data_IF_300896915111
#
_entry.id   IF_300896915111
#
_cell.length_a   1.000
_cell.length_b   1.000
_cell.length_c   1.000
_cell.angle_alpha   90.00
_cell.angle_beta   90.00
_cell.angle_gamma   90.00
#
_symmetry.space_group_name_H-M   'P 1'
#
loop_
_entity.id
_entity.type
_entity.pdbx_description
1 polymer ?
#
# COMPACT_ATOMS: atom_id res chain seq x y z
N UNK A 1 -25.77 17.12 -24.69
CA UNK A 1 -24.98 16.75 -25.83
C UNK A 1 -23.10 16.79 -25.39
N UNK A 2 -22.73 18.39 -25.77
CA UNK A 2 -21.60 18.67 -25.81
C UNK A 2 -20.64 18.44 -24.57
N UNK A 3 -21.35 18.40 -23.46
CA UNK A 3 -20.58 18.84 -22.17
C UNK A 3 -20.46 16.88 -21.94
N UNK A 4 -21.00 16.10 -22.39
CA UNK A 4 -21.29 14.19 -22.49
C UNK A 4 -20.09 14.50 -23.03
N UNK A 5 -20.08 14.81 -24.00
CA UNK A 5 -18.93 14.03 -25.38
C UNK A 5 -17.65 15.12 -24.60
N UNK A 6 -17.20 15.94 -23.94
CA UNK A 6 -16.34 15.93 -23.87
C UNK A 6 -15.88 15.41 -22.27
N UNK A 7 -16.58 14.85 -21.65
CA UNK A 7 -16.02 13.41 -20.40
C UNK A 7 -16.13 12.40 -21.19
N UNK A 8 -16.86 11.96 -22.08
CA UNK A 8 -16.42 10.70 -23.01
C UNK A 8 -15.18 10.53 -23.49
N UNK A 9 -14.75 11.52 -24.32
CA UNK A 9 -13.23 11.91 -24.47
C UNK A 9 -12.27 11.58 -23.88
N UNK A 10 -11.94 12.38 -22.38
CA UNK A 10 -11.18 12.26 -21.86
C UNK A 10 -11.27 11.03 -21.23
N UNK A 11 -12.17 10.67 -20.41
CA UNK A 11 -12.32 9.01 -20.00
C UNK A 11 -11.86 8.06 -20.88
N UNK A 12 -11.92 7.87 -22.48
CA UNK A 12 -11.51 7.20 -23.35
C UNK A 12 -9.84 7.65 -23.66
N UNK A 13 -9.20 8.96 -23.44
CA UNK A 13 -7.99 9.01 -22.97
C UNK A 13 -6.93 8.48 -22.00
N UNK A 14 -8.21 8.52 -20.91
CA UNK A 14 -7.06 8.07 -19.65
C UNK A 14 -6.58 6.71 -19.74
N UNK A 15 -7.44 5.75 -20.70
CA UNK A 15 -7.36 4.65 -20.82
C UNK A 15 -5.69 4.03 -21.03
N UNK A 16 -5.43 5.14 -21.68
CA UNK A 16 -3.99 5.27 -22.53
C UNK A 16 -3.20 5.43 -21.64
N UNK A 17 -3.09 5.44 -20.19
CA UNK A 17 -2.10 5.76 -19.11
C UNK A 17 -2.02 4.17 -18.69
N UNK A 18 -2.59 3.53 -19.02
CA UNK A 18 -1.81 1.77 -19.24
C UNK A 18 -0.54 1.73 -19.85
N UNK A 19 -0.55 2.57 -20.73
CA UNK A 19 0.90 2.30 -21.95
C UNK A 19 1.97 3.28 -20.82
N UNK A 20 1.88 4.03 -19.93
CA UNK A 20 2.92 4.77 -19.43
C UNK A 20 2.99 4.28 -17.77
N UNK A 21 2.20 3.90 -16.98
CA UNK A 21 2.01 3.63 -15.66
C UNK A 21 1.51 1.85 -15.05
N UNK A 22 1.95 1.60 -14.12
CA UNK A 22 1.82 0.36 -14.46
C UNK A 22 0.04 0.07 -13.84
N UNK A 23 -0.30 -1.14 -13.85
CA UNK A 23 -1.67 -1.27 -14.11
C UNK A 23 -2.11 -2.05 -12.73
N UNK A 24 -1.11 -2.94 -11.99
CA UNK A 24 -1.02 -3.51 -11.22
C UNK A 24 0.19 -3.74 -10.62
N UNK A 25 0.38 -3.92 -9.23
CA UNK A 25 1.29 -4.39 -8.35
C UNK A 25 1.11 -5.21 -7.76
N UNK A 26 2.20 -5.81 -6.97
CA UNK A 26 2.09 -7.54 -6.51
C UNK A 26 3.75 -7.57 -5.64
N UNK A 27 3.27 -7.19 -4.32
CA UNK A 27 4.86 -6.99 -3.22
C UNK A 27 4.38 -7.88 -2.74
N UNK A 28 5.90 -8.93 -2.66
CA UNK A 28 6.31 -9.71 -1.19
C UNK A 28 7.61 -9.51 -0.39
N UNK A 29 6.78 -8.90 0.66
CA UNK A 29 7.67 -8.78 2.20
C UNK A 29 8.07 -10.25 2.18
N UNK A 30 9.32 -10.18 3.23
CA UNK A 30 9.89 -11.44 3.60
C UNK A 30 11.24 -10.67 4.58
N UNK A 31 10.98 -11.30 5.70
CA UNK A 31 12.43 -11.25 6.84
C UNK A 31 13.62 -11.27 6.17
N UNK A 32 13.93 -12.19 5.35
CA UNK A 32 15.44 -11.99 4.90
C UNK A 32 15.71 -11.03 3.71
N UNK A 33 14.77 -10.03 3.38
CA UNK A 33 15.03 -9.07 2.51
C UNK A 33 14.25 -7.91 3.07
N UNK A 34 15.38 -6.90 3.09
CA UNK A 34 15.00 -5.61 4.08
C UNK A 34 14.39 -4.83 3.25
N UNK A 35 14.42 -5.13 1.64
CA UNK A 35 12.94 -4.19 1.23
C UNK A 35 12.22 -5.31 0.58
N UNK A 36 10.91 -5.00 0.60
CA UNK A 36 9.85 -5.36 -0.45
C UNK A 36 10.24 -5.99 -1.57
N UNK A 37 10.64 -7.27 -2.26
CA UNK A 37 10.12 -7.79 -3.11
C UNK A 37 8.82 -6.96 -4.25
N UNK A 38 8.88 -6.57 -5.23
CA UNK A 38 7.94 -6.23 -6.14
C UNK A 38 7.72 -6.61 -7.04
N UNK A 39 7.00 -6.52 -7.96
CA UNK A 39 6.41 -6.90 -9.76
C UNK A 39 5.05 -5.49 -9.82
N UNK A 40 5.85 -4.82 -10.77
CA UNK A 40 4.95 -3.94 -11.49
C UNK A 40 4.20 -4.64 -12.54
N UNK A 41 3.27 -4.61 -12.94
CA UNK A 41 2.45 -5.62 -13.77
C UNK A 41 1.69 -4.26 -15.18
N UNK A 42 3.05 -4.08 -16.29
CA UNK A 42 1.79 -3.20 -17.12
C UNK A 42 1.43 -3.76 -18.16
N UNK A 43 0.88 -3.05 -18.85
CA UNK A 43 -0.50 -3.70 -19.93
C UNK A 43 0.29 -4.30 -20.89
N UNK A 44 1.66 -4.43 -21.49
CA UNK A 44 2.89 -4.78 -22.43
C UNK A 44 3.61 -5.85 -21.88
N UNK A 45 3.81 -6.21 -20.31
CA UNK A 45 4.67 -7.27 -19.64
C UNK A 45 5.03 -6.65 -18.24
N UNK A 46 5.58 -7.43 -17.70
CA UNK A 46 5.79 -7.60 -16.30
C UNK A 46 7.81 -6.52 -15.87
N UNK A 47 7.67 -5.95 -14.78
CA UNK A 47 8.98 -5.44 -14.62
C UNK A 47 9.33 -5.11 -12.90
N UNK A 48 10.68 -5.72 -12.60
CA UNK A 48 10.64 -5.08 -11.14
C UNK A 48 10.54 -4.19 -10.70
N UNK A 49 9.71 -4.10 -9.21
CA UNK A 49 9.30 -2.63 -8.84
C UNK A 49 11.19 -2.32 -8.14
N UNK A 50 11.76 -2.58 -8.15
CA UNK A 50 13.05 -2.29 -7.88
C UNK A 50 14.37 -2.94 -8.23
N UNK A 51 15.42 -2.82 -8.72
CA UNK A 51 16.41 -3.31 -9.66
C UNK A 51 16.48 -5.11 -8.85
N UNK A 52 16.41 -5.73 -9.79
CA UNK A 52 17.07 -6.90 -9.50
C UNK A 52 15.66 -8.54 -8.97
N UNK A 53 14.22 -7.35 -8.48
CA UNK A 53 13.11 -8.00 -8.18
C UNK A 53 13.27 -8.91 -8.93
N UNK A 54 12.46 -9.14 -10.02
CA UNK A 54 12.26 -10.29 -11.05
C UNK A 54 13.25 -11.38 -10.80
N UNK A 55 14.58 -11.23 -10.42
CA UNK A 55 15.58 -12.24 -10.48
C UNK A 55 15.47 -12.73 -8.97
N UNK A 56 15.34 -12.20 -7.92
CA UNK A 56 15.29 -12.62 -6.67
C UNK A 56 14.02 -13.41 -6.54
N UNK A 57 12.93 -12.81 -6.88
CA UNK A 57 11.03 -13.57 -7.07
C UNK A 57 11.35 -14.94 -7.82
N UNK A 58 12.64 -15.00 -9.07
CA UNK A 58 12.83 -16.30 -9.67
C UNK A 58 13.70 -17.40 -9.12
N UNK A 59 14.73 -16.73 -8.41
CA UNK A 59 15.15 -17.62 -7.34
C UNK A 59 14.71 -18.09 -5.95
N UNK A 60 13.78 -17.51 -5.66
CA UNK A 60 12.79 -17.67 -4.58
C UNK A 60 11.63 -18.91 -5.09
N UNK A 61 11.14 -18.83 -6.21
CA UNK A 61 10.31 -19.34 -6.83
C UNK A 61 10.89 -21.08 -7.86
N UNK A 62 12.28 -20.76 -7.75
CA UNK A 62 12.81 -22.35 -7.78
C UNK A 62 13.17 -23.41 -6.67
N UNK A 63 13.53 -23.00 -5.80
CA UNK A 63 13.25 -23.71 -4.78
C UNK A 63 11.96 -24.26 -4.13
N UNK A 64 11.33 -23.31 -4.60
CA UNK A 64 9.27 -23.73 -3.88
C UNK A 64 9.06 -24.49 -5.17
N UNK A 65 9.39 -24.57 -5.88
CA UNK A 65 8.45 -25.08 -7.47
C UNK A 65 7.74 -24.33 -8.02
N UNK A 66 7.82 -23.22 -7.75
CA UNK A 66 7.01 -22.23 -8.76
C UNK A 66 7.74 -21.86 -10.11
N UNK A 67 7.07 -22.00 -10.87
CA UNK A 67 7.74 -21.50 -12.57
C UNK A 67 8.39 -19.89 -12.33
N UNK A 68 9.14 -19.39 -13.33
CA UNK A 68 9.61 -18.42 -13.42
C UNK A 68 8.52 -16.93 -13.88
N UNK A 69 8.89 -16.17 -13.93
CA UNK A 69 7.90 -15.26 -14.05
C UNK A 69 7.45 -15.33 -15.71
N UNK A 70 6.74 -15.37 -16.68
CA UNK A 70 6.73 -15.14 -18.00
C UNK A 70 6.94 -13.82 -18.58
N UNK A 71 8.16 -14.13 -19.42
CA UNK A 71 8.42 -13.32 -20.61
C UNK A 71 7.32 -12.52 -21.20
N UNK A 72 6.93 -11.31 -22.29
CA UNK A 72 6.22 -10.91 -22.74
C UNK A 72 5.72 -11.52 -23.79
N UNK A 73 6.75 -12.32 -24.20
CA UNK A 73 6.63 -13.02 -25.93
C UNK A 73 5.55 -14.88 -25.26
N UNK A 74 5.85 -15.03 -23.45
CA UNK A 74 4.82 -16.30 -23.39
C UNK A 74 3.23 -16.43 -23.27
N UNK A 75 3.15 -14.70 -23.13
CA UNK A 75 1.66 -14.63 -22.81
C UNK A 75 1.08 -13.50 -23.39
N UNK A 76 -0.04 -14.25 -23.93
CA UNK A 76 -0.89 -13.53 -25.03
C UNK A 76 -1.48 -12.15 -25.01
N UNK A 77 -1.61 -12.45 -23.57
CA UNK A 77 -2.17 -10.88 -22.89
C UNK A 77 -1.79 -9.88 -23.26
N UNK A 78 0.14 -9.83 -23.07
CA UNK A 78 0.79 -9.15 -23.56
C UNK A 78 0.69 -7.95 -25.02
N UNK A 79 0.44 -9.47 -25.73
CA UNK A 79 -0.04 -8.68 -27.37
C UNK A 79 -1.57 -8.34 -28.00
N UNK A 80 -1.61 -8.87 -26.92
CA UNK A 80 -3.62 -8.54 -27.26
C UNK A 80 -4.49 -7.10 -26.16
N UNK A 81 -4.15 -7.55 -25.61
CA UNK A 81 -4.37 -6.08 -23.81
C UNK A 81 -4.13 -4.89 -24.70
N UNK A 82 -2.74 -4.69 -24.92
CA UNK A 82 -2.57 -3.38 -25.90
C UNK A 82 -3.03 -3.28 -27.11
N UNK A 83 -3.67 -3.68 -27.82
CA UNK A 83 -4.34 -3.80 -29.23
C UNK A 83 -5.52 -3.80 -28.80
N UNK A 84 -6.87 -3.81 -27.91
CA UNK A 84 -7.41 -4.29 -27.46
C UNK A 84 -8.03 -2.83 -26.45
N UNK A 85 -6.79 -2.30 -25.59
CA UNK A 85 -6.81 -1.18 -25.37
C UNK A 85 -6.85 0.48 -26.40
N UNK A 86 -5.98 0.10 -27.14
CA UNK A 86 -5.98 0.92 -28.28
C UNK A 86 -7.33 0.85 -29.20
N UNK A 87 -7.54 0.03 -29.64
CA UNK A 87 -9.05 0.27 -30.52
C UNK A 87 -10.59 0.49 -29.28
N UNK A 88 -10.63 0.38 -28.03
CA UNK A 88 -11.25 0.63 -27.35
C UNK A 88 -11.04 2.38 -26.58
N UNK A 89 -9.85 2.55 -26.84
CA UNK A 89 -9.65 4.33 -26.48
C UNK A 89 -9.75 5.00 -27.53
N UNK A 90 -9.40 4.97 -28.91
CA UNK A 90 -9.77 5.36 -30.38
C UNK A 90 -11.36 5.54 -30.85
N UNK A 91 -11.98 4.08 -30.22
CA UNK A 91 -13.31 4.35 -30.39
C UNK A 91 -14.14 4.95 -29.86
N UNK A 92 -13.59 5.35 -28.69
CA UNK A 92 -13.94 5.58 -26.78
C UNK A 92 -13.86 7.38 -27.59
N UNK A 93 -13.08 7.95 -28.23
CA UNK A 93 -12.74 9.18 -28.70
C UNK A 93 -13.54 9.50 -30.09
N UNK A 94 -13.67 8.33 -30.64
CA UNK A 94 -14.47 9.01 -32.11
C UNK A 94 -15.98 9.18 -31.51
N UNK A 95 -16.77 7.85 -30.49
CA UNK A 95 -17.55 7.96 -30.53
C UNK A 95 -18.36 9.69 -29.67
N UNK A 96 -17.43 9.74 -28.89
CA UNK A 96 -17.23 10.92 -28.00
C UNK A 96 -17.32 12.41 -29.40
N UNK A 97 -16.33 12.07 -30.22
CA UNK A 97 -16.43 13.16 -31.13
C UNK A 97 -17.95 13.36 -31.79
N UNK A 98 -17.94 12.38 -32.20
CA UNK A 98 -19.82 11.96 -33.23
C UNK A 98 -20.60 12.53 -32.34
N UNK A 99 -20.92 12.30 -30.89
CA UNK A 99 -21.84 13.27 -29.85
C UNK A 99 -21.91 14.29 -30.12
N UNK A 100 -20.40 14.88 -29.97
CA UNK A 100 -19.80 16.50 -29.74
C UNK A 100 -20.67 17.33 -31.24
N UNK A 101 -20.23 16.30 -32.08
CA UNK A 101 -20.99 16.59 -33.85
C UNK A 101 -22.95 16.89 -33.43
N UNK A 102 -23.29 16.05 -32.29
CA UNK A 102 -24.86 15.82 -32.18
C UNK A 102 -24.77 14.84 -33.38
N UNK A 103 -24.00 13.97 -33.80
CA UNK A 103 -24.15 13.22 -35.00
C UNK A 103 -24.58 11.76 -34.31
N UNK A 104 -25.13 11.46 -33.34
CA UNK A 104 -25.15 10.16 -32.50
C UNK A 104 -25.64 10.59 -31.11
N UNK A 105 -26.67 9.48 -30.62
CA UNK A 105 -27.38 9.52 -29.28
C UNK A 105 -26.63 9.04 -28.23
N UNK A 106 -26.73 9.79 -26.80
CA UNK A 106 -26.02 9.07 -25.47
C UNK A 106 -25.63 7.77 -25.55
N UNK A 107 -27.11 6.87 -26.26
CA UNK A 107 -26.43 5.32 -25.80
C UNK A 107 -25.64 5.24 -25.92
N UNK A 108 -24.75 5.23 -27.20
CA UNK A 108 -23.50 4.86 -28.05
C UNK A 108 -22.70 4.88 -26.59
N UNK A 109 -22.83 5.78 -25.60
CA UNK A 109 -21.75 6.51 -24.71
C UNK A 109 -22.00 5.08 -23.50
N UNK A 110 -23.42 4.61 -23.43
CA UNK A 110 -23.32 3.53 -22.51
C UNK A 110 -22.83 2.06 -23.08
N UNK A 111 -23.25 1.65 -24.32
CA UNK A 111 -22.95 0.48 -25.23
C UNK A 111 -21.33 0.29 -24.94
N UNK A 112 -20.33 1.30 -25.02
CA UNK A 112 -18.82 1.60 -25.01
C UNK A 112 -18.73 1.15 -23.75
N UNK A 113 -18.95 1.72 -22.77
CA UNK A 113 -19.02 1.87 -21.50
C UNK A 113 -19.50 0.64 -21.01
N UNK A 114 -20.22 -0.68 -21.16
CA UNK A 114 -20.83 -2.11 -21.27
C UNK A 114 -20.04 -2.79 -21.89
N UNK A 115 -19.65 -2.13 -23.20
CA UNK A 115 -18.78 -3.30 -23.60
C UNK A 115 -16.95 -3.35 -22.95
N UNK A 116 -16.71 -2.08 -22.76
CA UNK A 116 -15.57 -2.02 -21.98
C UNK A 116 -15.57 -2.52 -20.67
N UNK A 117 -16.25 -2.53 -19.67
CA UNK A 117 -16.39 -3.02 -18.58
C UNK A 117 -16.75 -4.48 -18.51
N UNK A 118 -17.82 -5.21 -19.89
CA UNK A 118 -17.84 -6.44 -20.01
C UNK A 118 -15.99 -7.40 -20.38
N UNK A 119 -14.80 -6.61 -21.35
CA UNK A 119 -13.85 -6.67 -21.61
C UNK A 119 -12.51 -6.62 -20.07
N UNK A 120 -12.95 -5.49 -19.36
CA UNK A 120 -12.17 -5.44 -18.45
C UNK A 120 -12.59 -7.00 -17.22
N UNK A 121 -13.77 -7.05 -17.01
CA UNK A 121 -14.28 -7.92 -16.13
C UNK A 121 -13.56 -9.57 -16.50
N UNK A 122 -13.49 -9.89 -18.37
CA UNK A 122 -13.03 -10.74 -18.62
C UNK A 122 -11.62 -10.75 -18.14
N UNK A 123 -10.78 -9.75 -18.24
CA UNK A 123 -9.53 -9.40 -18.22
C UNK A 123 -8.91 -9.84 -16.67
N UNK A 124 -9.85 -9.18 -15.49
CA UNK A 124 -9.46 -9.78 -13.86
C UNK A 124 -9.86 -11.52 -13.49
N UNK A 125 -10.85 -11.71 -14.95
CA UNK A 125 -11.16 -13.11 -14.48
C UNK A 125 -10.10 -14.06 -14.83
N UNK A 126 -9.77 -13.75 -16.01
CA UNK A 126 -8.17 -14.23 -16.79
C UNK A 126 -6.93 -13.85 -15.90
N UNK A 127 -6.78 -13.01 -15.23
CA UNK A 127 -5.58 -12.52 -14.39
C UNK A 127 -5.75 -13.29 -13.16
N UNK A 128 -7.20 -13.82 -12.67
CA UNK A 128 -7.32 -14.53 -11.36
C UNK A 128 -7.13 -15.82 -11.92
N UNK A 129 -7.50 -16.60 -12.73
CA UNK A 129 -6.95 -17.43 -13.19
C UNK A 129 -5.58 -17.82 -13.42
N UNK A 130 -4.92 -17.16 -13.74
CA UNK A 130 -3.38 -16.91 -13.94
C UNK A 130 -2.82 -16.72 -12.85
N UNK A 131 -3.13 -15.94 -11.84
CA UNK A 131 -2.38 -16.32 -10.11
C UNK A 131 -2.61 -17.10 -9.57
N UNK A 132 -3.67 -18.22 -9.71
CA UNK A 132 -4.06 -19.42 -9.04
C UNK A 132 -3.35 -20.37 -9.73
N UNK A 133 -3.70 -19.92 -11.04
CA UNK A 133 -2.24 -21.12 -11.84
C UNK A 133 -0.86 -21.41 -11.59
N UNK A 134 -0.31 -20.08 -11.51
CA UNK A 134 0.52 -19.96 -11.58
C UNK A 134 1.19 -20.29 -10.14
N UNK A 135 0.53 -20.21 -8.75
CA UNK A 135 0.27 -20.45 -7.32
C UNK A 135 0.50 -21.87 -6.87
N UNK A 136 -0.03 -22.70 -7.82
CA UNK A 136 -0.76 -24.15 -7.56
C UNK A 136 0.34 -24.98 -8.14
N UNK A 137 0.09 -24.63 -9.39
CA UNK A 137 0.98 -25.67 -10.47
C UNK A 137 2.74 -25.39 -10.34
N UNK A 138 2.77 -26.11 -9.13
CA UNK A 138 4.10 -26.33 -8.68
C UNK A 138 4.90 -27.59 -9.11
N UNK A 139 6.29 -27.39 -9.25
CA UNK A 139 7.17 -28.90 -9.53
C UNK A 139 7.18 -29.99 -8.29
N UNK A 140 6.62 -30.99 -8.74
CA UNK A 140 7.29 -31.81 -7.61
C UNK A 140 7.98 -32.97 -7.31
N UNK A 141 9.31 -32.21 -7.74
CA UNK A 141 10.84 -32.18 -7.65
C UNK A 141 11.79 -30.95 -7.06
N UNK A 142 10.96 -30.16 -6.27
CA UNK A 142 11.24 -28.68 -5.61
C UNK A 142 11.77 -29.24 -4.07
N UNK A 143 12.79 -28.06 -4.21
CA UNK A 143 14.16 -28.87 -3.12
C UNK A 143 12.94 -28.10 -2.04
N UNK A 144 12.03 -27.46 -1.25
CA UNK A 144 11.38 -27.21 -0.49
C UNK A 144 9.86 -27.43 -0.80
N UNK A 145 9.28 -28.51 -0.18
CA UNK A 145 7.69 -29.21 0.10
C UNK A 145 7.06 -28.00 0.82
N UNK A 146 6.19 -27.33 0.91
CA UNK A 146 5.68 -27.13 2.27
C UNK A 146 4.18 -28.01 2.42
N UNK A 147 4.08 -28.41 3.18
CA UNK A 147 1.95 -29.17 3.45
C UNK A 147 1.47 -28.32 4.24
N UNK A 148 0.58 -28.14 4.19
CA UNK A 148 -0.06 -27.77 4.93
C UNK A 148 -0.58 -28.68 6.68
N UNK A 149 -1.21 -28.52 7.95
CA UNK A 149 -1.29 -29.51 9.06
C UNK A 149 -2.42 -30.74 8.55
N UNK A 150 -3.16 -30.35 7.63
CA UNK A 150 -3.90 -31.28 7.30
C UNK A 150 -3.44 -32.56 5.91
N UNK A 151 -1.54 -31.94 5.66
CA UNK A 151 -1.10 -32.88 4.57
C UNK A 151 -1.45 -32.50 3.14
N UNK A 152 -1.87 -31.51 2.73
CA UNK A 152 -2.40 -31.29 1.48
C UNK A 152 -1.21 -29.82 1.10
N UNK A 153 -0.86 -30.26 -0.17
CA UNK A 153 0.22 -29.00 -1.02
C UNK A 153 -0.34 -27.65 -0.55
N UNK A 154 0.71 -26.83 0.09
CA UNK A 154 0.65 -25.43 0.13
C UNK A 154 0.64 -24.89 -0.61
N UNK A 155 -0.33 -23.49 -1.32
CA UNK A 155 -0.26 -22.47 -2.20
C UNK A 155 -0.04 -21.23 -1.93
N UNK A 156 0.69 -21.08 -3.46
CA UNK A 156 1.68 -19.54 -2.92
C UNK A 156 0.63 -18.51 -3.78
N UNK A 157 -0.50 -18.36 -4.19
CA UNK A 157 -0.87 -17.51 -5.03
C UNK A 157 -1.11 -16.55 -4.27
N UNK A 158 -0.76 -15.25 -4.81
CA UNK A 158 -1.00 -13.80 -4.14
C UNK A 158 -2.34 -13.80 -4.54
N UNK A 159 -2.97 -13.12 -3.26
CA UNK A 159 -4.36 -12.28 -3.40
C UNK A 159 -4.54 -11.51 -4.83
N UNK A 160 -6.15 -11.61 -5.65
CA UNK A 160 -6.19 -10.79 -6.38
C UNK A 160 -6.00 -9.22 -6.03
N UNK A 161 -6.84 -9.22 -5.15
CA UNK A 161 -6.75 -7.87 -4.00
C UNK A 161 -6.37 -7.90 -2.60
N UNK A 162 -5.63 -6.83 -2.33
CA UNK A 162 -5.16 -6.76 -0.55
C UNK A 162 -4.25 -7.63 -0.43
N UNK A 163 -4.45 -8.07 0.86
CA UNK A 163 -3.34 -8.80 1.62
C UNK A 163 -3.29 -10.28 1.81
N UNK A 164 -2.17 -10.75 1.51
CA UNK A 164 -2.32 -12.70 2.51
C UNK A 164 -0.99 -12.69 2.86
N UNK A 165 -1.11 -13.41 3.85
CA UNK A 165 0.15 -14.10 4.27
C UNK A 165 -0.16 -16.09 3.94
N UNK A 166 1.43 -15.70 3.81
CA UNK A 166 1.82 -16.66 2.59
C UNK A 166 3.01 -17.16 3.61
N UNK A 167 2.90 -17.81 4.48
CA UNK A 167 4.06 -18.41 5.80
C UNK A 167 4.36 -16.87 6.37
N UNK A 168 6.03 -17.03 6.23
CA UNK A 168 6.82 -15.93 6.50
C UNK A 168 6.91 -15.22 5.69
N UNK A 169 5.85 -14.22 4.12
CA UNK A 169 5.78 -13.68 3.08
C UNK A 169 4.41 -13.00 3.67
N UNK A 170 4.66 -12.07 3.35
CA UNK A 170 3.35 -11.21 3.12
C UNK A 170 3.09 -10.64 1.86
N UNK A 171 2.29 -11.09 1.36
CA UNK A 171 1.77 -10.62 -0.29
C UNK A 171 0.75 -9.50 -0.22
N UNK A 172 0.95 -8.57 -1.07
CA UNK A 172 0.36 -7.74 -1.00
C UNK A 172 -0.77 -7.73 -2.84
N UNK A 173 -1.51 -7.19 -3.03
CA UNK A 173 -1.63 -7.02 -4.24
C UNK A 173 -3.18 -5.83 -4.54
N UNK A 174 -2.73 -4.79 -5.40
CA UNK A 174 -3.85 -3.75 -5.68
C UNK A 174 -2.95 -3.13 -6.78
N UNK A 175 -4.42 -2.06 -7.54
CA UNK A 175 -4.04 -1.77 -8.89
C UNK A 175 -3.00 -0.40 -8.15
N UNK A 176 -2.79 -0.20 -9.48
CA UNK A 176 -1.34 1.07 -9.52
C UNK A 176 -2.04 2.26 -10.35
N UNK A 177 -1.37 3.14 -10.72
CA UNK A 177 -1.61 4.40 -11.20
C UNK A 177 -2.62 4.06 -12.96
N UNK A 178 -1.95 3.11 -13.53
CA UNK A 178 -2.52 2.96 -14.61
C UNK A 178 -3.83 1.99 -14.51
N UNK A 179 -3.95 1.55 -13.57
CA UNK A 179 -5.23 1.19 -13.17
C UNK A 179 -5.93 2.11 -12.73
N UNK A 180 -5.92 2.91 -11.94
CA UNK A 180 -6.74 3.86 -11.15
C UNK A 180 -7.12 4.50 -12.46
N UNK A 181 -5.77 5.18 -13.45
CA UNK A 181 -6.44 6.23 -14.63
C UNK A 181 -7.66 5.02 -15.56
N UNK A 182 -7.65 3.83 -16.19
CA UNK A 182 -8.22 3.27 -16.18
C UNK A 182 -9.90 3.16 -15.79
N UNK A 183 -10.19 2.98 -13.76
CA UNK A 183 -11.24 3.06 -13.48
C UNK A 183 -11.94 4.71 -13.55
N UNK A 184 -11.17 5.67 -13.23
CA UNK A 184 -11.69 7.55 -13.58
C UNK A 184 -12.20 7.41 -14.71
N UNK A 185 -11.39 6.71 -15.97
CA UNK A 185 -11.86 6.68 -17.38
C UNK A 185 -13.29 6.21 -17.69
N UNK A 186 -13.22 5.10 -17.44
CA UNK A 186 -14.72 4.32 -17.07
C UNK A 186 -15.65 5.01 -16.28
N UNK A 187 -15.15 5.78 -15.42
CA UNK A 187 -16.08 6.35 -14.36
C UNK A 187 -16.77 7.81 -15.36
N UNK A 188 -16.20 8.37 -15.83
CA UNK A 188 -16.14 9.40 -16.51
C UNK A 188 -17.00 9.25 -17.68
N UNK A 189 -16.65 8.08 -18.51
CA UNK A 189 -17.88 7.62 -19.26
C UNK A 189 -18.98 7.01 -19.18
N UNK A 190 -19.25 6.37 -17.94
CA UNK A 190 -20.50 5.92 -17.08
C UNK A 190 -21.37 7.61 -17.19
N UNK A 191 -20.64 8.38 -16.50
CA UNK A 191 -21.00 10.29 -16.19
C UNK A 191 -21.97 10.62 -17.72
N UNK A 192 -20.83 10.34 -18.41
CA UNK A 192 -21.13 11.08 -19.72
C UNK A 192 -22.46 10.59 -20.67
N UNK A 193 -22.94 9.04 -20.32
CA UNK A 193 -24.20 8.84 -20.15
C UNK A 193 -25.17 9.13 -19.82
N UNK A 194 -25.10 9.18 -18.16
CA UNK A 194 -26.20 10.12 -17.35
C UNK A 194 -26.48 11.80 -17.81
N UNK A 195 -25.43 12.44 -17.85
CA UNK A 195 -25.28 14.13 -18.48
C UNK A 195 -25.97 13.62 -19.94
N UNK A 196 -25.30 13.48 -20.80
CA UNK A 196 -26.48 13.21 -22.10
C UNK A 196 -27.41 13.13 -22.44
N UNK A 197 -28.03 11.76 -21.03
CA UNK A 197 -29.34 11.16 -21.32
C UNK A 197 -30.26 13.28 -20.61
N UNK A 198 -29.77 13.61 -19.65
CA UNK A 198 -30.66 14.64 -18.53
C UNK A 198 -30.85 15.71 -20.05
N UNK A 199 -29.84 15.77 -21.02
CA UNK A 199 -29.97 16.94 -21.78
C UNK A 199 -31.58 17.02 -22.59
N UNK A 200 -32.10 15.98 -22.73
CA UNK A 200 -33.73 16.07 -23.30
C UNK A 200 -34.78 16.38 -22.71
N UNK A 201 -34.41 16.25 -21.35
CA UNK A 201 -35.58 16.50 -20.16
C UNK A 201 -35.34 17.86 -19.61
N UNK A 202 -36.01 19.06 -20.24
CA UNK A 202 -35.85 20.37 -19.94
C UNK A 202 -37.27 20.46 -19.77
N UNK A 203 -37.63 20.14 -18.64
CA UNK A 203 -38.39 20.60 -17.14
C UNK A 203 -38.37 19.80 -15.76
N UNK A 204 -37.58 19.24 -15.66
CA UNK A 204 -37.22 18.88 -13.66
C UNK A 204 -35.81 19.34 -13.79
N UNK A 205 -35.11 20.21 -14.56
CA UNK A 205 -33.69 20.56 -14.04
C UNK A 205 -33.26 21.78 -12.81
N UNK A 206 -34.68 22.30 -12.85
CA UNK A 206 -34.39 23.41 -12.08
C UNK A 206 -33.95 23.24 -10.20
N UNK A 207 -34.15 22.27 -10.05
CA UNK A 207 -34.29 21.20 -8.84
C UNK A 207 -32.82 20.69 -8.65
N UNK A 208 -32.25 19.93 -9.46
CA UNK A 208 -31.13 19.01 -9.32
C UNK A 208 -30.15 19.84 -9.52
N UNK A 209 -29.74 21.11 -9.84
CA UNK A 209 -28.45 21.79 -10.18
C UNK A 209 -27.43 21.85 -8.82
N UNK A 210 -28.05 22.01 -7.86
CA UNK A 210 -27.25 21.67 -6.16
C UNK A 210 -26.94 20.30 -6.26
N UNK A 211 -27.52 19.35 -6.29
CA UNK A 211 -27.03 18.29 -5.84
C UNK A 211 -25.55 17.43 -6.24
N UNK A 212 -25.74 17.73 -7.91
CA UNK A 212 -24.83 17.31 -8.23
C UNK A 212 -23.19 17.58 -8.22
N UNK A 213 -23.50 19.19 -8.16
CA UNK A 213 -22.26 19.81 -7.30
C UNK A 213 -22.04 19.53 -6.21
N UNK A 214 -23.24 19.41 -5.01
CA UNK A 214 -22.56 18.70 -3.99
C UNK A 214 -22.48 17.47 -3.53
N UNK A 215 -22.49 16.54 -3.95
CA UNK A 215 -21.83 15.23 -4.62
C UNK A 215 -20.56 15.21 -4.87
N UNK A 216 -20.48 15.89 -6.10
CA UNK A 216 -19.14 16.25 -6.36
C UNK A 216 -18.08 17.24 -5.45
N UNK A 217 -18.33 17.61 -4.88
CA UNK A 217 -17.62 18.43 -3.68
C UNK A 217 -17.44 17.54 -2.14
N UNK A 218 -18.52 17.07 -2.24
CA UNK A 218 -18.77 15.72 -1.43
C UNK A 218 -17.55 14.29 -1.44
N UNK A 219 -17.75 14.12 -2.50
CA UNK A 219 -16.94 12.93 -3.02
C UNK A 219 -15.14 13.22 -2.98
N UNK A 220 -14.91 14.62 -3.67
CA UNK A 220 -13.55 15.33 -3.72
C UNK A 220 -13.70 15.84 -1.98
N UNK A 221 -13.98 15.84 -1.06
CA UNK A 221 -14.01 16.34 0.47
C UNK A 221 -13.72 14.94 1.13
N UNK A 222 -14.42 13.78 0.47
CA UNK A 222 -13.88 12.36 1.18
C UNK A 222 -12.91 12.04 0.58
N UNK A 223 -12.22 12.62 -0.60
CA UNK A 223 -10.81 12.14 -0.88
C UNK A 223 -9.59 13.12 -0.13
N UNK A 224 -10.05 14.29 0.52
CA UNK A 224 -9.40 15.30 1.45
C UNK A 224 -9.59 14.82 2.72
N UNK A 225 -9.72 13.86 2.70
CA UNK A 225 -9.55 12.84 4.36
C UNK A 225 -8.69 12.53 4.56
N UNK A 226 -7.17 13.45 4.13
CA UNK A 226 -5.92 12.93 4.10
C UNK A 226 -5.82 12.17 5.59
N UNK A 227 -5.53 11.00 5.78
CA UNK A 227 -4.99 10.66 7.18
C UNK A 227 -4.21 11.60 7.67
N UNK A 228 -4.16 11.80 8.61
CA UNK A 228 -3.54 12.41 9.64
C UNK A 228 -2.36 11.92 10.22
N UNK A 229 -1.18 12.27 9.62
CA UNK A 229 0.04 11.64 10.28
C UNK A 229 -0.27 11.28 12.33
N UNK A 230 -0.44 10.46 12.88
CA UNK A 230 -0.03 10.17 13.90
C UNK A 230 0.11 8.16 14.09
N UNK A 231 -0.07 8.43 15.66
CA UNK A 231 0.73 6.77 16.24
C UNK A 231 -0.16 5.80 15.97
N UNK A 232 0.46 4.38 15.72
CA UNK A 232 -0.39 3.15 15.51
C UNK A 232 -0.39 2.71 17.01
N UNK A 233 -1.62 1.80 17.03
CA UNK A 233 -1.29 0.79 18.18
C UNK A 233 -0.10 -0.25 17.78
N UNK A 234 0.54 -0.64 18.85
CA UNK A 234 1.78 -1.57 18.79
C UNK A 234 0.78 -2.77 19.52
N UNK A 235 0.91 -4.37 17.96
CA UNK A 235 0.31 -5.21 18.37
C UNK A 235 1.87 -6.21 19.08
N UNK A 236 1.73 -6.23 20.56
CA UNK A 236 2.78 -7.06 21.31
C UNK A 236 2.29 -8.35 20.53
N UNK A 237 3.59 -9.16 20.69
CA UNK A 237 3.84 -10.48 20.46
C UNK A 237 3.34 -11.03 18.70
N UNK A 238 3.28 -9.55 17.72
CA UNK A 238 2.93 -9.72 16.50
C UNK A 238 3.71 -8.91 15.29
N UNK A 239 3.63 -7.73 16.01
CA UNK A 239 4.30 -6.22 15.23
C UNK A 239 6.29 -6.69 15.24
N UNK A 240 6.88 -6.45 14.16
CA UNK A 240 8.31 -6.66 14.30
C UNK A 240 8.88 -5.08 15.07
N UNK A 241 10.23 -5.30 15.50
CA UNK A 241 10.96 -4.24 15.78
C UNK A 241 11.26 -3.61 14.49
N UNK A 242 11.19 -2.41 13.97
CA UNK A 242 11.94 -1.50 12.96
C UNK A 242 13.36 -1.85 12.56
N UNK A 243 14.35 -1.82 13.87
CA UNK A 243 15.58 -1.36 14.00
C UNK A 243 16.14 -3.10 13.89
N UNK A 244 16.00 -3.94 15.61
CA UNK A 244 16.69 -5.20 15.68
C UNK A 244 15.42 -6.26 14.64
N UNK A 245 14.70 -6.41 13.83
CA UNK A 245 13.52 -6.86 13.54
C UNK A 245 13.15 -8.38 14.30
N UNK A 246 13.50 -7.96 15.42
CA UNK A 246 12.59 -9.32 16.62
C UNK A 246 11.03 -8.18 17.00
N UNK A 247 10.21 -9.57 17.23
CA UNK A 247 9.12 -9.60 17.78
C UNK A 247 8.70 -8.58 18.78
N UNK A 248 8.02 -7.32 18.85
CA UNK A 248 7.99 -6.75 19.96
C UNK A 248 6.72 -7.40 20.90
N UNK A 249 7.73 -7.56 22.15
CA UNK A 249 6.98 -8.22 23.53
C UNK A 249 6.77 -7.33 24.39
N UNK A 250 7.68 -6.29 24.47
CA UNK A 250 7.88 -5.59 25.86
C UNK A 250 7.08 -4.55 25.93
N UNK A 251 6.37 -4.74 26.97
CA UNK A 251 5.36 -2.92 26.58
C UNK A 251 5.62 -1.75 27.65
N UNK A 252 6.86 -2.00 28.51
CA UNK A 252 7.60 -1.22 29.45
C UNK A 252 8.55 -0.27 28.72
N UNK A 253 9.52 -0.67 27.61
CA UNK A 253 10.53 -0.10 26.89
C UNK A 253 10.13 0.24 25.27
N UNK A 254 8.61 -0.15 25.10
CA UNK A 254 8.69 -0.38 23.78
C UNK A 254 8.38 1.63 23.23
N UNK A 255 9.11 1.60 22.11
CA UNK A 255 9.05 3.19 21.40
C UNK A 255 8.30 3.05 19.68
N UNK A 256 8.05 4.21 19.58
CA UNK A 256 7.24 4.42 18.16
C UNK A 256 8.15 5.81 17.25
N UNK A 257 8.48 5.86 16.12
CA UNK A 257 8.51 6.72 15.10
C UNK A 257 7.49 7.22 14.33
N UNK A 258 7.10 8.35 13.88
CA UNK A 258 5.92 8.55 12.67
C UNK A 258 6.66 9.48 12.08
N UNK A 259 6.56 9.65 10.55
CA UNK A 259 7.18 10.39 9.86
C UNK A 259 6.49 11.22 9.18
N UNK A 260 6.60 12.85 8.88
CA UNK A 260 5.48 13.51 8.09
C UNK A 260 4.48 13.19 7.05
N UNK A 261 5.15 11.95 6.38
CA UNK A 261 4.47 11.37 5.62
C UNK A 261 3.63 9.76 5.95
N UNK A 262 3.67 10.25 7.77
CA UNK A 262 2.53 8.82 8.11
C UNK A 262 2.85 7.82 8.04
N UNK A 263 4.32 7.42 7.75
CA UNK A 263 4.73 5.93 8.18
C UNK A 263 5.15 5.97 9.69
N UNK A 264 4.76 5.00 10.12
CA UNK A 264 4.48 4.34 11.54
C UNK A 264 5.93 3.29 11.73
N UNK A 265 7.10 4.14 12.54
CA UNK A 265 7.87 2.56 12.76
C UNK A 265 8.02 2.41 14.33
N UNK A 266 7.85 1.18 14.46
CA UNK A 266 7.88 0.49 15.64
C UNK A 266 9.08 0.00 16.33
N UNK A 267 9.46 0.13 17.82
CA UNK A 267 10.58 -0.57 18.01
C UNK A 267 10.26 -1.34 19.60
N UNK A 268 10.59 -2.19 20.19
CA UNK A 268 10.70 -3.08 20.98
C UNK A 268 11.08 -2.55 22.26
N UNK A 269 11.98 -1.73 22.13
CA UNK A 269 12.82 -1.34 23.14
C UNK A 269 13.69 0.56 22.69
N UNK A 270 14.07 1.44 23.48
CA UNK A 270 14.03 2.88 23.28
C UNK A 270 15.26 2.87 22.74
N UNK A 271 16.01 2.24 23.01
CA UNK A 271 17.57 2.12 22.24
C UNK A 271 17.71 1.58 21.08
N UNK A 272 16.62 0.70 20.14
CA UNK A 272 16.02 0.38 19.18
C UNK A 272 15.97 1.50 18.20
N UNK A 273 15.05 2.71 18.76
CA UNK A 273 14.64 3.76 17.93
C UNK A 273 15.72 4.69 18.19
N UNK A 274 16.45 4.70 19.10
CA UNK A 274 17.97 5.79 18.87
C UNK A 274 19.08 5.38 18.14
N UNK A 275 19.30 4.13 17.82
CA UNK A 275 20.15 3.71 17.01
C UNK A 275 19.71 3.46 15.46
N UNK A 276 18.30 3.11 15.37
CA UNK A 276 17.70 3.58 14.18
C UNK A 276 17.82 5.37 13.80
N UNK A 277 18.03 6.30 14.56
CA UNK A 277 18.15 7.63 14.30
C UNK A 277 19.79 7.94 13.69
N UNK A 278 20.67 7.31 14.42
CA UNK A 278 21.96 7.29 14.11
C UNK A 278 22.27 7.94 12.34
N UNK A 279 21.25 6.85 11.76
CA UNK A 279 21.61 6.73 10.25
C UNK A 279 20.49 7.15 9.22
N UNK A 280 19.69 8.13 10.18
CA UNK A 280 17.80 8.00 9.62
C UNK A 280 18.13 8.87 8.13
N UNK A 281 18.47 8.36 7.10
CA UNK A 281 18.11 8.33 5.77
C UNK A 281 16.59 8.83 5.02
N UNK A 282 15.31 8.76 6.26
CA UNK A 282 14.09 8.49 5.78
C UNK A 282 13.37 9.76 6.01
N UNK A 283 12.11 9.87 5.40
CA UNK A 283 11.56 11.57 5.61
C UNK A 283 11.64 11.91 7.16
N UNK A 284 11.32 13.34 6.97
CA UNK A 284 11.30 13.81 8.20
C UNK A 284 10.85 13.03 9.57
N UNK A 285 11.04 13.34 10.88
CA UNK A 285 9.78 12.88 11.96
C UNK A 285 9.17 13.77 12.43
N UNK A 286 7.83 13.35 12.26
CA UNK A 286 6.41 14.18 12.96
C UNK A 286 6.73 14.05 14.88
N UNK A 287 6.66 12.62 15.33
CA UNK A 287 6.34 12.06 16.49
C UNK A 287 7.50 11.17 16.71
N UNK A 288 8.36 11.80 17.61
CA UNK A 288 8.72 10.56 18.93
C UNK A 288 7.74 10.06 20.17
N UNK A 289 8.22 8.86 20.43
CA UNK A 289 7.05 8.40 21.09
C UNK A 289 7.81 6.82 22.03
N UNK A 290 7.77 6.93 23.34
CA UNK A 290 8.11 6.03 24.16
C UNK A 290 7.33 5.48 24.72
N UNK A 291 7.08 3.94 25.49
CA UNK A 291 6.40 3.94 26.41
C UNK A 291 6.56 4.22 28.06
N UNK A 292 5.75 4.58 28.51
CA UNK A 292 5.66 5.17 30.17
C UNK A 292 5.76 3.80 31.14
N UNK A 293 7.32 3.48 31.51
CA UNK A 293 7.54 2.47 32.25
C UNK A 293 6.61 2.23 33.40
N UNK A 294 6.01 3.33 33.88
CA UNK A 294 5.16 3.06 34.74
C UNK A 294 3.31 2.75 34.56
N UNK A 295 3.09 3.35 32.85
CA UNK A 295 2.21 3.05 32.57
C UNK A 295 2.36 2.14 31.36
N UNK A 296 2.87 0.64 31.63
CA UNK A 296 3.06 -0.25 30.09
C UNK A 296 2.16 0.07 28.58
N UNK A 297 2.39 0.10 27.94
CA UNK A 297 1.96 -0.02 26.55
C UNK A 297 1.07 1.72 26.20
N UNK A 298 1.65 2.57 27.18
CA UNK A 298 1.05 4.50 26.77
C UNK A 298 2.15 4.76 26.30
N UNK A 299 2.12 5.28 25.82
CA UNK A 299 3.01 6.00 24.55
C UNK A 299 3.11 7.35 24.95
N UNK A 300 4.02 8.04 24.85
CA UNK A 300 4.41 9.90 25.47
C UNK A 300 5.19 10.10 24.96
N UNK A 301 5.26 11.35 24.45
CA UNK A 301 6.45 12.43 24.21
C UNK A 301 7.86 12.08 24.01
N UNK A 302 8.78 11.50 23.81
CA UNK A 302 10.24 11.21 23.74
C UNK A 302 10.37 12.35 24.28
N UNK A 303 10.35 13.76 23.57
CA UNK A 303 11.24 14.77 23.85
C UNK A 303 10.77 15.72 24.97
N UNK A 304 9.76 15.18 25.61
CA UNK A 304 8.84 15.78 27.29
C UNK A 304 9.28 14.60 28.21
N UNK A 305 9.51 13.23 28.24
CA UNK A 305 9.82 12.52 28.52
C UNK A 305 11.04 12.49 29.55
N UNK A 306 10.79 11.80 30.88
CA UNK A 306 12.31 11.87 31.70
C UNK A 306 13.21 10.68 31.80
N UNK A 307 14.09 10.34 31.71
CA UNK A 307 15.27 9.00 31.37
C UNK A 307 15.92 8.22 32.44
N UNK A 308 15.51 6.99 32.82
CA UNK A 308 16.71 6.54 34.09
C UNK A 308 17.21 5.49 33.01
N UNK A 309 18.54 5.34 33.37
CA UNK A 309 19.38 3.80 33.28
C UNK A 309 19.54 3.25 34.44
N UNK A 310 19.09 1.99 34.64
CA UNK A 310 18.87 1.40 35.56
C UNK A 310 19.49 -0.33 35.79
N UNK A 311 20.81 -0.85 35.76
CA UNK A 311 20.91 -1.93 35.60
C UNK A 311 20.13 -3.13 36.47
N UNK A 312 19.29 -2.52 37.55
CA UNK A 312 18.04 -3.18 37.92
C UNK A 312 16.72 -3.43 36.99
N UNK A 313 16.70 -2.55 36.04
CA UNK A 313 15.45 -2.57 35.19
C UNK A 313 15.87 -3.11 33.40
N UNK A 314 16.24 -3.80 33.83
CA UNK A 314 16.81 -4.70 32.00
C UNK A 314 16.03 -4.19 30.91
N UNK A 315 16.02 -3.23 30.03
CA UNK A 315 15.41 -3.51 28.71
C UNK A 315 15.81 -4.44 27.89
N UNK A 316 14.77 -4.89 26.58
CA UNK A 316 14.93 -6.07 25.72
C UNK A 316 16.37 -6.06 25.08
N UNK A 317 17.17 -4.80 24.91
CA UNK A 317 18.07 -4.48 24.07
C UNK A 317 19.52 -4.36 24.80
N UNK A 318 19.30 -4.71 26.29
CA UNK A 318 20.16 -4.55 27.50
C UNK A 318 20.79 -2.88 27.54
N UNK A 319 20.70 -1.88 26.91
CA UNK A 319 20.91 -0.94 27.05
C UNK A 319 20.04 0.03 29.01
N UNK A 320 19.57 -1.32 29.61
CA UNK A 320 18.66 -0.62 30.76
C UNK A 320 17.70 0.99 31.11
N UNK A 321 17.35 1.02 29.84
CA UNK A 321 17.12 2.35 29.55
C UNK A 321 15.57 2.40 29.76
N UNK A 322 14.79 2.83 30.53
CA UNK A 322 13.35 3.81 30.51
C UNK A 322 13.08 4.68 30.46
N UNK A 323 11.60 4.77 30.08
CA UNK A 323 10.97 6.25 30.18
C UNK A 323 10.33 7.11 31.18
N UNK A 324 9.81 7.84 31.40
CA UNK A 324 8.53 8.35 32.25
C UNK A 324 8.44 9.55 31.40
N UNK A 325 6.89 9.36 31.94
CA UNK A 325 5.90 10.83 31.42
C UNK A 325 6.11 11.98 31.94
N UNK A 326 7.08 11.89 33.21
CA UNK A 326 7.38 12.91 34.31
C UNK A 326 8.42 12.81 35.14
N UNK A 327 8.77 13.30 35.29
CA UNK A 327 9.99 13.65 36.34
C UNK A 327 9.92 13.34 37.66
N UNK A 328 9.28 13.05 37.90
CA UNK A 328 8.47 12.66 39.49
C UNK A 328 8.19 11.60 39.37
N UNK A 329 7.93 10.55 38.53
CA UNK A 329 7.65 9.48 38.43
C UNK A 329 8.67 8.67 38.39
N UNK A 330 10.10 9.29 37.53
CA UNK A 330 11.07 8.89 37.30
C UNK A 330 11.96 9.10 38.38
N UNK A 331 11.97 10.15 39.16
CA UNK A 331 12.34 10.38 40.28
C UNK A 331 12.15 9.30 41.73
N UNK A 332 11.02 9.09 41.71
CA UNK A 332 10.88 7.91 42.81
C UNK A 332 11.07 6.86 41.87
N UNK A 333 11.09 6.35 40.85
CA UNK A 333 11.98 4.95 40.52
C UNK A 333 13.42 4.98 40.73
N UNK A 334 13.92 6.34 40.63
CA UNK A 334 15.69 6.46 40.90
C UNK A 334 16.09 6.06 42.63
N UNK A 335 15.23 7.05 42.86
CA UNK A 335 15.44 6.19 44.64
C UNK A 335 15.11 4.66 45.19
N UNK A 336 14.32 4.02 44.71
CA UNK A 336 14.29 2.62 44.99
C UNK A 336 15.01 1.81 44.45
N UNK A 337 15.86 2.01 42.64
CA UNK A 337 16.37 0.87 41.97
C UNK A 337 18.13 2.08 42.06
N UNK A 338 17.83 2.90 42.13
CA UNK A 338 19.30 3.74 41.58
C UNK A 338 19.51 3.87 39.89
N UNK A 339 20.74 4.28 39.66
CA UNK A 339 21.03 4.53 38.00
C UNK A 339 20.93 6.17 37.91
N UNK A 340 21.38 6.31 36.73
CA UNK A 340 21.74 7.37 35.69
C UNK A 340 20.12 8.33 35.29
N UNK A 341 20.20 9.24 35.75
CA UNK A 341 19.03 9.88 34.97
C UNK A 341 19.49 10.93 33.98
N UNK A 342 18.34 11.42 32.78
CA UNK A 342 18.56 11.57 31.95
C UNK A 342 17.48 12.55 30.97
N UNK A 343 17.49 13.69 30.57
CA UNK A 343 16.73 14.08 29.80
C UNK A 343 16.87 14.24 27.89
N UNK A 344 15.95 13.96 27.09
CA UNK A 344 16.10 13.52 25.89
C UNK A 344 17.65 14.32 25.33
N UNK A 345 17.88 15.15 25.39
CA UNK A 345 19.04 16.42 24.88
C UNK A 345 20.56 15.76 25.44
N UNK A 346 20.37 14.84 26.20
CA UNK A 346 21.65 14.44 27.56
C UNK A 346 21.65 12.43 26.87
N UNK A 347 20.37 12.49 26.89
CA UNK A 347 19.93 10.56 25.98
C UNK A 347 21.03 10.75 24.45
N UNK A 348 20.60 12.14 23.82
CA UNK A 348 21.12 11.74 21.77
C UNK A 348 22.56 11.62 22.27
N UNK A 349 22.84 13.12 23.18
CA UNK A 349 24.82 12.92 23.56
C UNK A 349 25.06 11.65 23.91
N UNK A 350 24.33 11.08 24.59
CA UNK A 350 25.11 9.10 25.25
C UNK A 350 24.76 8.12 23.97
N UNK A 351 24.08 8.28 23.36
CA UNK A 351 23.61 7.27 21.46
C UNK A 351 24.49 8.26 20.30
N UNK A 352 25.27 9.23 20.64
CA UNK A 352 25.81 9.54 19.08
C UNK A 352 24.76 10.08 18.29
N UNK A 353 23.42 10.33 18.57
CA UNK A 353 22.99 10.99 18.02
C UNK A 353 22.77 12.18 17.47
N UNK A 354 23.26 12.65 15.56
CA UNK A 354 23.62 14.41 15.14
C UNK A 354 22.31 15.65 15.06
N UNK A 355 22.09 16.14 15.80
CA UNK A 355 20.44 17.04 15.63
C UNK A 355 20.07 17.40 14.33
#
# INVERSE_FOLDING_TARGET
>A
MKKASILMIIGSVMLLGLFVFPMWNIRLGAPQYPEPLGIDIYVNGLQGESEFDIQNIDGLNHYIGMKTLPKPEEMWEFSVFPKVVMAMASLGVLIGLLGFLGKIRPIWFLIWFLTMSALGALGIYDFNLWLVAYGTDLDPNAILKLVNPDGTPMQYNPPLIGHKKLLNFDAFSYPRLGGILLGIGMTLAAVAYFVGKKSKSKRYLAALKNSALVVLIFLVSQLLSSCQPGPEPIHYGQDACDFCRMTIVDKQHAAQMVTEKGRVYKYDAIECMLNDLKDWDRPAIQYHLVADYQNPGKLTDAIKASYLISDKIPSPMGAYLSAFSTTQSRDKTHHSVGGQTLEWTQLQNQFEISN
#
